data_IF_075740583295
#
_entry.id   IF_075740583295
#
_cell.length_a   1.000
_cell.length_b   1.000
_cell.length_c   1.000
_cell.angle_alpha   90.00
_cell.angle_beta   90.00
_cell.angle_gamma   90.00
#
_symmetry.space_group_name_H-M   'P 1'
#
loop_
_entity.id
_entity.type
_entity.pdbx_description
1 polymer ?
#
# COMPACT_ATOMS: atom_id res chain seq x y z
N UNK A 1 -10.55 -19.56 20.35
CA UNK A 1 -12.12 -19.12 19.34
C UNK A 1 -11.68 -17.97 18.43
N UNK A 2 -11.94 -18.25 17.09
CA UNK A 2 -11.68 -17.28 16.21
C UNK A 2 -12.68 -16.55 15.74
N UNK A 3 -13.70 -15.58 15.90
CA UNK A 3 -14.88 -15.03 15.73
C UNK A 3 -14.96 -14.04 14.88
N UNK A 4 -15.02 -14.59 13.50
CA UNK A 4 -15.22 -13.65 12.35
C UNK A 4 -16.78 -12.86 12.49
N UNK A 5 -16.71 -11.48 13.15
CA UNK A 5 -17.92 -10.99 13.26
C UNK A 5 -18.27 -9.83 12.08
N UNK A 6 -18.60 -9.32 11.24
CA UNK A 6 -18.90 -8.33 10.99
C UNK A 6 -18.31 -6.75 11.25
N UNK A 7 -17.12 -6.61 11.56
CA UNK A 7 -16.84 -5.48 12.39
C UNK A 7 -15.77 -4.51 11.48
N UNK A 8 -15.94 -3.01 11.92
CA UNK A 8 -15.08 -2.23 11.28
C UNK A 8 -14.05 -2.56 10.94
N UNK A 9 -13.41 -3.16 11.54
CA UNK A 9 -11.95 -3.97 11.43
C UNK A 9 -11.40 -4.08 10.04
N UNK A 10 -12.82 -5.71 9.87
CA UNK A 10 -12.40 -6.30 8.62
C UNK A 10 -12.84 -5.29 7.41
N UNK A 11 -13.23 -4.10 7.50
CA UNK A 11 -13.46 -2.96 5.98
C UNK A 11 -11.98 -2.72 6.15
N UNK A 12 -11.50 -2.12 7.13
CA UNK A 12 -10.06 -1.46 7.33
C UNK A 12 -9.17 -2.81 6.65
N UNK A 13 -9.65 -3.93 6.68
CA UNK A 13 -8.66 -4.38 6.50
C UNK A 13 -8.45 -5.17 4.89
N UNK A 14 -9.71 -4.94 4.81
CA UNK A 14 -9.81 -5.08 3.17
C UNK A 14 -9.69 -3.75 2.77
N UNK A 15 -9.76 -2.45 2.67
CA UNK A 15 -9.00 -1.25 1.99
C UNK A 15 -7.60 -1.44 2.11
N UNK A 16 -6.84 -1.64 2.89
CA UNK A 16 -5.52 -1.65 3.30
C UNK A 16 -4.60 -3.25 2.45
N UNK A 17 -5.24 -4.08 2.21
CA UNK A 17 -5.69 -5.24 1.56
C UNK A 17 -5.37 -4.87 -0.10
N UNK A 18 -6.24 -4.24 -0.44
CA UNK A 18 -6.51 -3.89 -2.29
C UNK A 18 -5.54 -2.69 -2.29
N UNK A 19 -5.30 -1.80 -1.34
CA UNK A 19 -4.06 -0.87 -1.69
C UNK A 19 -2.89 -1.41 -1.79
N UNK A 20 -2.44 -2.54 -1.11
CA UNK A 20 -1.20 -3.11 -0.82
C UNK A 20 -1.26 -4.14 -2.26
N UNK A 21 -2.41 -4.69 -2.50
CA UNK A 21 -2.53 -5.61 -4.00
C UNK A 21 -2.19 -4.51 -5.22
N UNK A 22 -2.51 -3.20 -4.96
CA UNK A 22 -2.22 -2.42 -5.98
C UNK A 22 -1.04 -1.68 -6.14
N UNK A 23 -0.26 -1.65 -4.79
CA UNK A 23 1.24 -1.40 -4.62
C UNK A 23 2.46 -3.09 -5.44
N UNK A 24 1.55 -3.81 -5.50
CA UNK A 24 2.36 -5.29 -6.25
C UNK A 24 1.87 -5.07 -7.72
N UNK A 25 0.59 -4.36 -8.16
CA UNK A 25 -0.15 -4.42 -9.48
C UNK A 25 0.62 -3.37 -10.06
N UNK A 26 1.69 -2.62 -9.40
CA UNK A 26 2.48 -1.13 -10.42
C UNK A 26 3.82 -1.66 -10.91
N UNK A 27 3.97 -2.88 -10.31
CA UNK A 27 5.37 -4.02 -10.61
C UNK A 27 4.77 -4.14 -11.82
N UNK A 28 3.67 -4.45 -12.52
CA UNK A 28 3.83 -5.21 -13.46
C UNK A 28 2.88 -3.99 -14.89
N UNK A 29 2.63 -3.45 -14.53
CA UNK A 29 2.17 -1.85 -15.62
C UNK A 29 3.45 -1.25 -15.34
N UNK A 30 4.34 -1.06 -14.59
CA UNK A 30 5.29 -0.06 -14.82
C UNK A 30 6.57 -0.49 -13.57
N UNK A 31 7.04 -1.61 -14.54
CA UNK A 31 8.61 -2.32 -14.01
C UNK A 31 9.35 -0.87 -13.48
N UNK A 32 9.82 -0.23 -14.69
CA UNK A 32 10.58 0.99 -14.37
C UNK A 32 10.90 1.89 -13.37
N UNK A 33 9.28 2.12 -12.95
CA UNK A 33 9.33 2.97 -11.55
C UNK A 33 9.38 2.66 -10.09
N UNK A 34 8.78 0.71 -10.17
CA UNK A 34 9.03 -0.34 -9.35
C UNK A 34 9.83 -0.41 -8.80
N UNK A 35 9.94 -0.19 -7.46
CA UNK A 35 11.51 -0.60 -6.32
C UNK A 35 11.34 -1.67 -5.51
N UNK A 36 12.38 -2.17 -5.44
CA UNK A 36 12.30 -3.78 -4.44
C UNK A 36 11.77 -3.48 -3.11
N UNK A 37 12.15 -2.22 -2.94
CA UNK A 37 11.19 -2.42 -1.24
C UNK A 37 9.71 -2.11 -1.52
N UNK A 38 8.92 -2.15 -2.62
CA UNK A 38 7.22 -1.78 -3.03
C UNK A 38 7.22 -3.41 -2.99
N UNK A 39 7.38 -4.21 -2.77
CA UNK A 39 7.37 -5.90 -2.93
C UNK A 39 7.42 -5.99 -1.28
N UNK A 40 8.22 -5.38 -0.08
CA UNK A 40 8.54 -5.93 0.97
C UNK A 40 7.66 -5.06 1.55
N UNK A 41 6.90 -3.59 1.28
CA UNK A 41 5.86 -3.15 1.41
C UNK A 41 4.00 -3.86 1.89
N UNK A 42 4.56 -3.89 0.27
CA UNK A 42 3.00 -5.09 0.04
C UNK A 42 2.71 -6.48 1.07
N UNK A 43 4.01 -7.33 0.83
CA UNK A 43 3.66 -8.09 1.72
C UNK A 43 3.59 -7.74 3.20
N UNK A 44 4.36 -6.94 3.94
CA UNK A 44 3.61 -6.60 4.91
C UNK A 44 2.74 -6.03 5.47
N UNK A 45 2.27 -5.09 4.63
CA UNK A 45 0.74 -4.92 4.42
C UNK A 45 -0.25 -6.04 4.63
N UNK A 46 -0.36 -6.62 3.26
CA UNK A 46 -0.90 -7.87 3.41
C UNK A 46 -0.96 -8.84 4.50
N UNK A 47 0.17 -8.75 5.34
CA UNK A 47 0.62 -9.44 6.72
C UNK A 47 -0.71 -8.58 7.64
N UNK A 48 -0.32 -7.40 7.65
CA UNK A 48 -0.97 -6.53 8.48
C UNK A 48 -2.79 -6.92 8.48
N UNK A 49 -2.77 -6.96 7.25
CA UNK A 49 -4.81 -6.85 6.99
C UNK A 49 -4.89 -8.63 7.51
N UNK A 50 -4.06 -9.23 7.11
CA UNK A 50 -4.34 -10.80 7.63
C UNK A 50 -4.88 -10.66 9.26
N UNK A 51 -3.92 -10.00 9.77
CA UNK A 51 -3.65 -9.86 11.70
C UNK A 51 -5.06 -9.30 11.97
N UNK A 52 -5.42 -8.00 11.22
CA UNK A 52 -6.79 -7.25 11.74
C UNK A 52 -8.11 -7.45 11.28
N UNK A 53 -8.07 -9.19 10.18
CA UNK A 53 -9.41 -9.86 9.97
C UNK A 53 -9.16 -10.95 11.14
N UNK A 54 -8.23 -11.87 11.93
CA UNK A 54 -7.97 -12.52 12.88
C UNK A 54 -7.88 -12.29 14.20
N UNK A 55 -8.03 -11.12 14.28
CA UNK A 55 -7.49 -10.63 15.50
C UNK A 55 -8.28 -9.11 16.15
N UNK A 56 -8.84 -8.56 14.84
CA UNK A 56 -9.31 -7.53 14.46
C UNK A 56 -10.64 -6.83 15.46
N UNK A 57 -11.45 -8.28 15.97
CA UNK A 57 -12.55 -8.21 17.49
C UNK A 57 -11.90 -8.28 18.37
N UNK A 58 -10.46 -7.95 19.07
CA UNK A 58 -9.71 -7.98 20.20
C UNK A 58 -9.44 -6.73 20.35
N UNK A 59 -9.37 -5.66 19.27
CA UNK A 59 -9.23 -4.46 19.03
C UNK A 59 -10.15 -3.39 20.25
N UNK A 60 -9.75 -2.90 20.89
CA UNK A 60 -10.11 -1.56 21.90
C UNK A 60 -10.73 -0.77 20.86
N UNK A 61 -12.02 0.17 20.91
CA UNK A 61 -12.33 1.21 19.90
C UNK A 61 -11.64 2.03 19.39
N UNK A 62 -10.35 2.45 20.63
CA UNK A 62 -9.44 3.83 20.34
C UNK A 62 -8.41 3.35 19.64
N UNK A 63 -7.61 1.91 19.55
CA UNK A 63 -6.79 0.93 19.40
C UNK A 63 -7.08 1.43 17.57
N UNK A 64 -8.75 0.73 17.06
CA UNK A 64 -9.12 0.66 15.92
C UNK A 64 -8.96 2.11 15.00
N UNK A 65 -9.66 2.91 15.68
CA UNK A 65 -9.27 4.19 15.66
C UNK A 65 -8.29 4.75 15.17
N UNK A 66 -6.70 4.53 15.94
CA UNK A 66 -5.43 5.06 15.79
C UNK A 66 -5.61 4.37 14.44
N UNK A 67 -5.25 3.09 14.07
CA UNK A 67 -5.31 1.98 12.74
C UNK A 67 -5.43 3.03 11.92
N UNK A 68 -7.01 3.59 11.93
CA UNK A 68 -8.08 4.10 10.81
C UNK A 68 -7.13 5.21 10.33
N UNK A 69 -6.35 6.12 11.36
CA UNK A 69 -5.80 7.13 11.12
C UNK A 69 -4.45 7.14 10.54
N UNK A 70 -3.78 5.79 11.22
CA UNK A 70 -2.81 5.49 10.42
C UNK A 70 -2.41 5.32 8.64
N UNK A 71 -3.49 4.73 8.28
CA UNK A 71 -3.70 4.13 7.45
C UNK A 71 -4.18 5.59 5.87
N UNK A 72 -5.22 6.00 6.97
CA UNK A 72 -5.75 7.23 6.17
C UNK A 72 -4.28 8.30 5.57
N UNK A 73 -3.78 8.11 6.49
CA UNK A 73 -2.13 9.14 6.00
C UNK A 73 -1.29 8.47 5.29
N UNK A 74 -1.17 6.72 5.40
CA UNK A 74 -0.32 6.23 4.48
C UNK A 74 -0.68 6.02 3.14
N UNK A 75 -1.78 5.78 2.94
CA UNK A 75 -2.18 5.34 1.28
C UNK A 75 -2.10 6.21 0.74
N UNK A 76 -2.23 7.93 0.86
CA UNK A 76 -1.95 9.18 0.24
C UNK A 76 -0.67 9.48 0.30
N UNK A 77 0.40 9.56 0.79
CA UNK A 77 1.62 9.15 1.52
C UNK A 77 2.21 8.82 0.14
N UNK A 78 2.08 7.33 0.14
CA UNK A 78 2.28 6.26 -0.90
C UNK A 78 1.92 6.28 -2.00
N UNK A 79 0.74 6.77 -2.40
CA UNK A 79 0.48 7.93 -4.05
C UNK A 79 1.43 8.73 -4.13
N UNK A 80 1.49 9.64 -3.33
CA UNK A 80 2.07 10.66 -3.42
C UNK A 80 3.54 10.15 -4.41
N UNK A 81 4.13 9.35 -3.30
CA UNK A 81 5.76 8.59 -3.05
C UNK A 81 5.57 8.44 -4.57
N UNK A 82 4.61 7.17 -5.42
CA UNK A 82 4.71 6.63 -6.96
C UNK A 82 4.58 7.89 -7.86
N UNK A 83 3.88 9.03 -7.57
CA UNK A 83 3.84 9.83 -8.44
C UNK A 83 4.60 10.78 -8.97
N UNK A 84 5.71 10.37 -7.45
CA UNK A 84 6.78 12.00 -7.47
C UNK A 84 8.06 10.52 -8.26
N UNK A 85 8.19 9.34 -8.29
CA UNK A 85 9.05 8.76 -8.73
C UNK A 85 8.78 8.66 -10.34
N UNK A 86 7.24 9.07 -10.53
CA UNK A 86 7.51 8.60 -11.94
C UNK A 86 7.51 9.92 -12.76
N UNK A 87 7.58 11.17 -12.14
CA UNK A 87 7.65 12.50 -12.50
C UNK A 87 9.43 12.38 -12.64
N UNK A 88 10.14 12.15 -11.77
CA UNK A 88 11.47 11.89 -11.88
C UNK A 88 11.86 11.40 -13.04
N UNK A 89 11.55 9.87 -13.20
CA UNK A 89 11.82 9.20 -13.90
C UNK A 89 11.68 9.93 -15.61
N UNK A 90 10.44 10.16 -15.60
CA UNK A 90 10.07 10.99 -16.77
C UNK A 90 10.98 12.62 -17.13
N UNK A 91 11.39 13.24 -15.88
CA UNK A 91 12.65 14.22 -16.02
C UNK A 91 14.12 13.51 -16.65
N UNK A 92 14.07 12.50 -15.90
CA UNK A 92 15.63 12.19 -16.18
C UNK A 92 15.42 11.79 -17.58
N UNK A 93 14.67 11.19 -18.30
CA UNK A 93 14.88 10.35 -19.68
C UNK A 93 14.43 11.65 -20.36
N UNK A 94 14.26 12.58 -20.43
CA UNK A 94 13.75 14.07 -21.01
C UNK A 94 15.09 14.24 -21.08
N UNK A 95 16.04 14.16 -20.22
CA UNK A 95 17.49 15.03 -20.24
C UNK A 95 18.79 13.99 -20.82
N UNK A 96 18.39 12.82 -21.73
CA UNK A 96 18.91 12.18 -22.21
C UNK A 96 18.56 12.06 -23.74
N UNK A 97 19.39 13.19 -24.71
CA UNK A 97 18.95 13.49 -26.14
C UNK A 97 19.04 12.23 -26.53
N UNK A 98 18.36 11.69 -27.76
CA UNK A 98 18.28 10.09 -28.32
C UNK A 98 19.80 9.86 -28.81
N UNK A 99 20.06 8.78 -27.73
CA UNK A 99 21.39 8.11 -28.26
C UNK A 99 20.94 7.13 -29.02
N UNK A 100 20.06 7.30 -29.86
CA UNK A 100 19.79 6.20 -30.45
C UNK A 100 19.89 6.45 -31.85
N UNK A 101 21.50 6.11 -32.86
CA UNK A 101 22.10 5.64 -33.95
C UNK A 101 21.03 5.07 -34.80
#
# INVERSE_FOLDING_TARGET
MINIIFEPNILLAFFVSFGMLFLYFLRIVRPEIARDQDIFFATLGLLYSSILVIHGWRLDPILLFSQVLITSILLPTCWENIRLRLISYVFFNSRLPNQTE
#
